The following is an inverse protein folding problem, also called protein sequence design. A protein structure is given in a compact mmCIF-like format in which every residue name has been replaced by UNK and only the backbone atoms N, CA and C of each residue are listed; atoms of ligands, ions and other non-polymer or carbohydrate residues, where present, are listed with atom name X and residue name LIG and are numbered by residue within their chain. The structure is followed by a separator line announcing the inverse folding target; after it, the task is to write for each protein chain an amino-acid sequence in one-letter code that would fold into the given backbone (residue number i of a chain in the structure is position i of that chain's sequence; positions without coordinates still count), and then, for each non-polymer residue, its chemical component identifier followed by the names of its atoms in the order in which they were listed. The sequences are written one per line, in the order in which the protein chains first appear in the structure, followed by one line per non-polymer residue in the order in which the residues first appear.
data_IF_972908242630
#
_entry.id   IF_972908242630
#
_cell.length_a   1.000
_cell.length_b   1.000
_cell.length_c   1.000
_cell.angle_alpha   90.00
_cell.angle_beta   90.00
_cell.angle_gamma   90.00
#
_symmetry.space_group_name_H-M   'P 1'
#
loop_
_entity.id
_entity.type
_entity.pdbx_description
1 polymer ?
#
# COMPACT_ATOMS: atom_id res chain seq x y z
N UNK A 1 -24.98 3.08 -43.99
CA UNK A 1 -24.85 3.88 -43.05
C UNK A 1 -25.28 3.28 -41.74
N UNK A 2 -25.92 2.67 -41.17
CA UNK A 2 -26.57 2.04 -39.89
C UNK A 2 -25.60 1.44 -39.01
N UNK A 3 -24.82 0.35 -40.07
CA UNK A 3 -23.84 -0.01 -39.67
C UNK A 3 -22.55 0.55 -38.96
N UNK A 4 -22.04 1.46 -39.90
CA UNK A 4 -20.85 2.54 -39.60
C UNK A 4 -21.33 3.25 -38.28
N UNK A 5 -22.64 3.80 -37.88
CA UNK A 5 -23.25 5.07 -36.78
C UNK A 5 -22.97 3.90 -35.22
N UNK A 6 -23.49 2.88 -35.76
CA UNK A 6 -22.99 1.70 -34.73
C UNK A 6 -21.64 1.20 -33.91
N UNK A 7 -20.96 1.12 -34.85
CA UNK A 7 -19.59 0.63 -35.08
C UNK A 7 -18.71 1.65 -34.23
N UNK A 8 -19.15 2.84 -34.52
CA UNK A 8 -18.60 4.52 -34.02
C UNK A 8 -19.29 4.26 -32.46
N UNK A 9 -20.29 4.06 -32.19
CA UNK A 9 -20.92 4.59 -31.13
C UNK A 9 -20.58 3.09 -30.01
N UNK A 10 -20.39 1.85 -30.43
CA UNK A 10 -19.61 1.08 -29.73
C UNK A 10 -18.32 1.16 -29.37
N UNK A 11 -17.43 1.94 -30.11
CA UNK A 11 -16.07 2.39 -29.61
C UNK A 11 -16.30 3.51 -29.14
N UNK A 12 -16.87 4.40 -28.89
CA UNK A 12 -17.15 5.64 -28.12
C UNK A 12 -17.49 4.81 -26.93
N UNK A 13 -18.31 4.08 -26.46
CA UNK A 13 -18.56 3.49 -25.07
C UNK A 13 -17.38 2.41 -24.72
N UNK A 14 -16.55 1.85 -25.55
CA UNK A 14 -15.33 1.16 -24.83
C UNK A 14 -14.27 2.11 -24.28
N UNK A 15 -14.25 3.31 -25.04
CA UNK A 15 -12.59 4.41 -24.52
C UNK A 15 -13.63 4.64 -23.18
N UNK A 16 -14.84 5.40 -23.56
CA UNK A 16 -14.75 5.70 -22.33
C UNK A 16 -14.92 5.21 -20.87
N UNK A 17 -15.51 3.37 -21.13
CA UNK A 17 -15.19 2.56 -20.14
C UNK A 17 -13.89 2.31 -19.62
N UNK A 18 -12.63 2.65 -20.92
CA UNK A 18 -11.44 1.78 -19.79
C UNK A 18 -10.93 3.24 -19.50
N UNK A 19 -11.36 4.46 -19.83
CA UNK A 19 -10.75 5.82 -19.12
C UNK A 19 -11.75 5.38 -17.52
N UNK A 20 -12.96 5.31 -17.44
CA UNK A 20 -13.20 4.94 -15.75
C UNK A 20 -12.55 4.29 -15.31
N UNK A 21 -12.55 2.91 -15.84
CA UNK A 21 -11.45 1.82 -14.88
C UNK A 21 -10.09 2.22 -14.56
N UNK A 22 -9.60 3.18 -15.47
CA UNK A 22 -8.09 3.79 -14.72
C UNK A 22 -8.22 4.46 -13.99
N UNK A 23 -9.19 5.52 -14.35
CA UNK A 23 -9.72 6.16 -13.07
C UNK A 23 -9.74 5.63 -11.45
N UNK A 24 -10.41 4.48 -11.37
CA UNK A 24 -10.76 3.75 -10.18
C UNK A 24 -9.13 3.18 -9.90
N UNK A 25 -8.68 2.68 -10.68
CA UNK A 25 -7.00 2.16 -10.34
C UNK A 25 -5.99 3.25 -9.70
N UNK A 26 -6.41 4.58 -9.98
CA UNK A 26 -5.58 5.43 -9.74
C UNK A 26 -6.48 5.73 -8.30
N UNK A 27 -7.23 6.43 -8.26
CA UNK A 27 -7.80 6.29 -6.65
C UNK A 27 -7.78 5.59 -5.64
N UNK A 28 -7.38 3.96 -5.92
CA UNK A 28 -6.90 3.62 -4.89
C UNK A 28 -5.00 3.38 -4.59
N UNK A 29 -4.81 4.42 -5.74
CA UNK A 29 -2.95 4.42 -5.36
C UNK A 29 -2.78 5.68 -4.55
N UNK A 30 -3.35 7.27 -4.15
CA UNK A 30 -2.82 8.00 -3.40
C UNK A 30 -3.09 7.25 -2.01
N UNK A 31 -4.40 6.63 -1.82
CA UNK A 31 -5.08 6.31 -0.01
C UNK A 31 -3.67 5.14 0.20
N UNK A 32 -2.93 4.32 -0.44
CA UNK A 32 -1.91 3.26 -0.22
C UNK A 32 -1.03 4.23 0.29
N UNK A 33 -0.38 5.70 -0.44
CA UNK A 33 0.69 6.29 -0.24
C UNK A 33 0.71 6.55 1.46
N UNK A 34 -0.43 7.34 2.07
CA UNK A 34 -0.52 7.88 3.10
C UNK A 34 -0.77 6.87 4.27
N UNK A 35 -1.45 5.82 3.70
CA UNK A 35 -1.58 4.55 4.67
C UNK A 35 -0.73 3.80 5.12
N UNK A 36 0.45 3.85 4.37
CA UNK A 36 1.65 2.87 3.87
C UNK A 36 2.72 3.77 5.20
N UNK A 37 2.37 5.46 4.85
CA UNK A 37 3.64 5.69 5.32
C UNK A 37 2.64 6.09 6.92
N UNK A 38 1.82 6.24 7.19
CA UNK A 38 1.21 6.08 8.73
C UNK A 38 1.76 4.84 9.50
N UNK A 39 1.77 3.99 8.51
CA UNK A 39 1.47 2.61 9.18
C UNK A 39 3.67 2.27 9.95
N UNK A 40 4.13 2.60 8.57
CA UNK A 40 5.53 2.56 9.01
C UNK A 40 6.41 3.62 10.15
N UNK A 41 5.33 5.29 10.18
CA UNK A 41 5.47 6.03 11.14
C UNK A 41 5.17 5.84 12.45
N UNK A 42 4.52 4.74 12.47
CA UNK A 42 3.44 4.72 14.21
C UNK A 42 4.53 3.37 14.45
N UNK A 43 5.25 2.28 13.78
CA UNK A 43 5.93 1.08 14.15
C UNK A 43 7.12 1.92 14.76
N UNK A 44 7.50 2.83 13.83
CA UNK A 44 8.93 3.48 14.13
C UNK A 44 8.71 4.04 16.09
N UNK A 45 7.93 4.51 16.00
CA UNK A 45 7.52 5.51 17.15
C UNK A 45 7.10 4.45 18.10
N UNK A 46 6.28 3.63 18.04
CA UNK A 46 6.54 2.81 19.25
C UNK A 46 7.67 1.97 19.40
N UNK A 47 8.60 1.26 18.66
CA UNK A 47 9.63 1.09 19.10
C UNK A 47 10.32 2.05 19.19
N UNK A 48 10.59 3.08 18.90
CA UNK A 48 11.30 3.99 19.75
C UNK A 48 10.86 4.14 21.03
N UNK A 49 9.72 4.17 21.82
CA UNK A 49 9.21 4.31 22.84
C UNK A 49 9.61 2.53 23.69
N UNK A 50 9.76 1.52 23.08
CA UNK A 50 9.82 0.51 23.73
C UNK A 50 11.39 0.24 23.74
N UNK A 51 12.05 0.70 23.00
CA UNK A 51 13.67 0.42 23.05
C UNK A 51 14.50 1.66 23.92
N UNK A 52 14.09 2.80 23.71
CA UNK A 52 13.75 4.08 24.82
C UNK A 52 15.36 4.27 24.25
N UNK A 53 16.29 4.61 25.56
CA UNK A 53 18.06 4.87 25.68
C UNK A 53 18.36 4.01 24.34
N UNK A 54 18.38 2.99 23.97
CA UNK A 54 19.26 2.15 23.55
C UNK A 54 18.16 2.41 21.90
N UNK A 55 17.53 3.14 21.74
CA UNK A 55 16.95 2.90 19.94
C UNK A 55 18.09 3.64 19.51
N UNK A 56 18.52 3.05 18.42
CA UNK A 56 18.92 3.51 17.13
C UNK A 56 18.36 3.40 16.12
N UNK A 57 18.41 4.50 15.31
CA UNK A 57 17.69 4.57 13.97
C UNK A 57 18.31 4.01 13.15
N UNK A 58 19.40 3.75 12.96
CA UNK A 58 19.72 3.16 11.62
C UNK A 58 19.34 1.77 11.78
N UNK A 59 19.94 1.37 13.05
CA UNK A 59 19.53 -0.07 13.32
C UNK A 59 18.35 -0.51 13.25
N UNK A 60 17.15 0.41 13.36
CA UNK A 60 15.44 0.66 13.28
C UNK A 60 15.01 0.05 11.79
N UNK A 61 15.83 0.99 11.05
CA UNK A 61 15.95 0.54 9.36
C UNK A 61 16.11 -0.42 8.77
N UNK A 62 17.86 -0.67 9.39
CA UNK A 62 18.34 -2.05 8.61
C UNK A 62 17.66 -3.43 9.18
N UNK A 63 16.94 -3.25 10.42
CA UNK A 63 16.03 -4.10 10.78
C UNK A 63 14.84 -4.40 9.99
N UNK A 64 14.20 -3.44 10.18
CA UNK A 64 13.06 -3.28 9.23
C UNK A 64 12.88 -3.49 7.33
N UNK A 65 14.37 -3.14 6.92
CA UNK A 65 14.23 -3.66 5.71
C UNK A 65 14.81 -5.03 5.52
N UNK A 66 15.21 -5.36 6.28
CA UNK A 66 15.65 -7.23 6.21
C UNK A 66 14.82 -8.06 6.29
N UNK A 67 13.37 -7.42 6.75
CA UNK A 67 12.23 -8.49 6.28
C UNK A 67 12.13 -8.10 5.01
N UNK A 68 12.20 -7.48 3.84
CA UNK A 68 11.82 -7.12 1.96
C UNK A 68 10.52 -6.09 2.35
N UNK A 69 9.92 -6.40 1.85
CA UNK A 69 8.46 -5.61 1.68
C UNK A 69 7.31 -6.42 1.77
N UNK A 70 7.35 -7.09 2.89
CA UNK A 70 5.59 -7.59 2.97
C UNK A 70 5.05 -6.38 3.97
N UNK A 71 3.49 -6.14 4.02
CA UNK A 71 2.88 -5.39 4.53
C UNK A 71 3.45 -4.94 6.23
N UNK A 72 2.94 -3.99 6.73
CA UNK A 72 3.70 -3.36 7.57
C UNK A 72 3.07 -4.26 9.14
N UNK A 73 2.42 -4.88 9.07
CA UNK A 73 1.66 -5.67 10.34
C UNK A 73 2.57 -6.71 10.39
N UNK A 74 3.22 -7.32 9.37
CA UNK A 74 3.56 -8.32 9.52
C UNK A 74 5.21 -7.86 10.14
N UNK A 75 5.82 -7.30 9.36
CA UNK A 75 7.15 -6.66 10.19
C UNK A 75 6.91 -6.92 11.55
N UNK A 76 5.97 -5.39 11.66
CA UNK A 76 5.57 -5.15 13.67
C UNK A 76 5.55 -6.39 13.95
N UNK A 77 4.94 -7.32 13.58
CA UNK A 77 4.99 -8.80 14.43
C UNK A 77 6.20 -9.17 14.36
N UNK A 78 7.01 -9.50 13.64
CA UNK A 78 8.65 -10.27 13.17
C UNK A 78 9.47 -9.24 14.50
N UNK A 79 9.14 -7.66 14.09
CA UNK A 79 10.54 -6.89 15.00
C UNK A 79 10.19 -7.18 16.57
N UNK A 80 8.78 -7.10 16.94
CA UNK A 80 8.18 -7.08 18.06
C UNK A 80 8.00 -9.02 18.61
N UNK A 81 8.38 -9.61 18.23
CA UNK A 81 8.90 -11.23 18.34
C UNK A 81 6.95 -11.24 18.69
N UNK A 82 6.17 -10.75 18.10
CA UNK A 82 4.48 -10.57 18.32
C UNK A 82 3.64 -12.01 17.34
N UNK A 83 2.76 -12.28 17.68
CA UNK A 83 1.72 -13.71 16.72
C UNK A 83 1.58 -12.85 15.33
N UNK A 84 1.70 -13.62 14.58
CA UNK A 84 1.43 -12.67 12.75
C UNK A 84 -0.04 -12.68 12.92
N UNK A 85 -0.37 -11.68 12.23
CA UNK A 85 -2.04 -11.77 11.92
C UNK A 85 -2.31 -12.43 11.28
N UNK A 86 -3.41 -13.27 11.90
CA UNK A 86 -4.20 -14.40 10.48
C UNK A 86 -4.64 -13.72 9.68
N UNK A 87 -4.78 -14.35 8.15
CA UNK A 87 -5.41 -13.85 6.83
C UNK A 87 -6.90 -13.62 7.26
N UNK A 88 -7.52 -13.13 7.44
CA UNK A 88 -9.00 -12.87 7.20
C UNK A 88 -9.69 -13.44 5.67
#
# INVERSE_FOLDING_TARGET
MKAIIGLFLTLSIIVSQSSADKQFEDIAQLPTYFGGFLEHYALRQELQKRRGAKFVLKDYHDEELSFGSPPVQYVRALMLDELIPAIK
#
